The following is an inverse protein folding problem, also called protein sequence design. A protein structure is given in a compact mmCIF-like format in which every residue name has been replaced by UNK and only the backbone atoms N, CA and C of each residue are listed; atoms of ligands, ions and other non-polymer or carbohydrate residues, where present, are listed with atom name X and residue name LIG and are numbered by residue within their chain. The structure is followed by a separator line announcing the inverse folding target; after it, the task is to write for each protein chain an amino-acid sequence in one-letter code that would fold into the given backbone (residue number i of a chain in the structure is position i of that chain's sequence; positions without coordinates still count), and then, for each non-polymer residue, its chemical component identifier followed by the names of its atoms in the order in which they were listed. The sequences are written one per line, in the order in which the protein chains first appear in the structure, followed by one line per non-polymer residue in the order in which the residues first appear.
data_IF_194895506344
#
_entry.id   IF_194895506344
#
_cell.length_a   1.000
_cell.length_b   1.000
_cell.length_c   1.000
_cell.angle_alpha   90.00
_cell.angle_beta   90.00
_cell.angle_gamma   90.00
#
_symmetry.space_group_name_H-M   'P 1'
#
loop_
_entity.id
_entity.type
_entity.pdbx_description
1 polymer ?
2 non-polymer ?
3 water ?
#
# COMPACT_ATOMS: atom_id res chain seq x y z
N UNK A 23 14.62 -14.38 -25.51
CA UNK A 23 13.67 -14.97 -26.44
C UNK A 23 12.30 -14.25 -26.53
N UNK A 24 11.79 -13.68 -25.41
CA UNK A 24 10.48 -13.02 -25.58
C UNK A 24 10.55 -11.74 -26.42
N UNK A 25 9.87 -11.77 -27.57
CA UNK A 25 10.00 -10.73 -28.60
C UNK A 25 8.93 -9.66 -28.62
N UNK A 26 8.20 -9.49 -27.52
CA UNK A 26 6.96 -8.74 -27.56
C UNK A 26 7.14 -7.22 -27.44
N UNK A 27 7.87 -6.65 -28.40
CA UNK A 27 8.13 -5.20 -28.43
C UNK A 27 6.84 -4.35 -28.47
N UNK A 28 5.75 -4.95 -28.96
CA UNK A 28 4.50 -4.24 -29.20
C UNK A 28 3.55 -4.30 -28.02
N UNK A 29 3.86 -5.16 -27.05
CA UNK A 29 3.14 -5.21 -25.79
C UNK A 29 3.69 -4.12 -24.84
N UNK A 30 2.89 -3.69 -23.88
CA UNK A 30 3.38 -2.82 -22.81
C UNK A 30 3.12 -3.47 -21.49
N UNK A 31 3.80 -2.95 -20.47
CA UNK A 31 3.70 -3.46 -19.11
C UNK A 31 2.28 -3.33 -18.59
N UNK A 32 1.66 -2.20 -18.87
CA UNK A 32 0.30 -1.90 -18.39
C UNK A 32 -0.74 -2.77 -19.09
N UNK A 33 -0.56 -3.01 -20.38
CA UNK A 33 -1.52 -3.83 -21.09
C UNK A 33 -1.39 -5.27 -20.68
N UNK A 34 -0.15 -5.70 -20.44
CA UNK A 34 0.10 -7.05 -19.97
C UNK A 34 -0.56 -7.22 -18.62
N UNK A 35 -0.43 -6.17 -17.81
CA UNK A 35 -1.00 -6.17 -16.48
C UNK A 35 -2.52 -6.30 -16.56
N UNK A 36 -3.16 -5.50 -17.39
CA UNK A 36 -4.61 -5.64 -17.57
C UNK A 36 -4.95 -7.06 -18.00
N UNK A 37 -4.20 -7.55 -18.98
CA UNK A 37 -4.45 -8.88 -19.53
C UNK A 37 -4.37 -9.95 -18.47
N UNK A 38 -3.40 -9.85 -17.58
CA UNK A 38 -3.24 -10.86 -16.55
C UNK A 38 -4.21 -10.77 -15.36
N UNK A 39 -4.60 -9.57 -14.99
CA UNK A 39 -5.25 -9.43 -13.70
C UNK A 39 -6.58 -8.70 -13.74
N UNK A 40 -6.92 -8.10 -14.88
CA UNK A 40 -8.14 -7.29 -14.92
C UNK A 40 -9.29 -8.02 -15.61
N UNK A 41 -10.36 -8.30 -14.88
CA UNK A 41 -11.56 -8.85 -15.48
C UNK A 41 -12.30 -7.71 -16.17
N UNK A 42 -13.09 -8.04 -17.18
CA UNK A 42 -13.81 -7.02 -17.95
C UNK A 42 -14.84 -6.30 -17.13
N UNK A 43 -15.26 -6.91 -16.02
CA UNK A 43 -16.23 -6.29 -15.14
C UNK A 43 -15.63 -5.22 -14.22
N UNK A 44 -14.32 -5.00 -14.30
CA UNK A 44 -13.69 -4.00 -13.46
C UNK A 44 -12.90 -4.58 -12.30
N UNK A 45 -12.96 -5.90 -12.15
CA UNK A 45 -12.25 -6.61 -11.10
C UNK A 45 -10.77 -6.73 -11.40
N UNK A 46 -9.96 -6.42 -10.39
CA UNK A 46 -8.58 -6.89 -10.37
C UNK A 46 -8.55 -8.22 -9.64
N UNK A 47 -8.02 -9.25 -10.28
CA UNK A 47 -8.06 -10.59 -9.75
C UNK A 47 -6.66 -11.14 -9.50
N UNK A 48 -6.41 -11.57 -8.26
CA UNK A 48 -5.14 -12.21 -7.89
C UNK A 48 -5.23 -13.66 -8.29
N UNK A 49 -4.84 -13.94 -9.53
CA UNK A 49 -4.88 -15.27 -10.11
C UNK A 49 -3.97 -16.26 -9.39
N UNK A 50 -3.07 -15.75 -8.55
CA UNK A 50 -2.23 -16.59 -7.72
C UNK A 50 -3.01 -17.21 -6.56
N UNK A 51 -3.83 -16.40 -5.90
CA UNK A 51 -4.57 -16.86 -4.73
C UNK A 51 -6.09 -16.80 -4.93
N UNK A 52 -6.61 -17.77 -5.67
CA UNK A 52 -8.03 -18.03 -5.72
C UNK A 52 -8.91 -16.98 -6.34
N UNK A 53 -8.35 -16.24 -7.29
CA UNK A 53 -9.09 -15.21 -8.03
C UNK A 53 -9.83 -14.20 -7.14
N UNK A 54 -9.29 -13.94 -5.95
CA UNK A 54 -9.89 -12.94 -5.07
C UNK A 54 -9.54 -11.55 -5.54
N UNK A 55 -10.32 -10.59 -5.07
CA UNK A 55 -10.04 -9.18 -5.34
C UNK A 55 -10.01 -8.47 -4.02
N UNK A 56 -9.45 -7.27 -3.99
CA UNK A 56 -9.42 -6.51 -2.77
C UNK A 56 -9.13 -5.04 -3.04
N UNK A 57 -9.41 -4.21 -2.04
CA UNK A 57 -9.37 -2.77 -2.24
C UNK A 57 -7.94 -2.30 -2.46
N UNK A 58 -6.96 -3.01 -1.90
CA UNK A 58 -5.58 -2.66 -2.24
C UNK A 58 -5.36 -2.86 -3.73
N UNK A 59 -5.84 -3.99 -4.24
CA UNK A 59 -5.65 -4.32 -5.63
C UNK A 59 -6.37 -3.33 -6.52
N UNK A 60 -7.61 -3.02 -6.19
CA UNK A 60 -8.37 -2.03 -6.91
C UNK A 60 -7.67 -0.67 -6.87
N UNK A 61 -7.29 -0.22 -5.67
CA UNK A 61 -6.58 1.03 -5.49
C UNK A 61 -5.30 1.10 -6.33
N UNK A 62 -4.49 0.07 -6.23
CA UNK A 62 -3.27 -0.01 -7.06
C UNK A 62 -3.56 0.15 -8.54
N UNK A 63 -4.61 -0.54 -9.00
CA UNK A 63 -4.89 -0.57 -10.42
C UNK A 63 -5.37 0.78 -10.89
N UNK A 64 -6.06 1.47 -9.99
CA UNK A 64 -6.64 2.76 -10.34
C UNK A 64 -5.55 3.83 -10.45
N UNK A 65 -4.54 3.78 -9.59
CA UNK A 65 -3.42 4.69 -9.71
C UNK A 65 -2.67 4.48 -11.05
N UNK A 66 -2.35 3.23 -11.34
CA UNK A 66 -1.69 2.89 -12.60
C UNK A 66 -2.53 3.35 -13.79
N UNK A 67 -3.84 3.10 -13.71
CA UNK A 67 -4.74 3.49 -14.77
C UNK A 67 -4.74 4.99 -15.00
N UNK A 68 -4.65 5.79 -13.93
CA UNK A 68 -4.55 7.24 -14.13
C UNK A 68 -3.21 7.60 -14.77
N UNK A 69 -2.12 7.01 -14.30
CA UNK A 69 -0.80 7.42 -14.75
C UNK A 69 -0.63 7.03 -16.20
N UNK A 70 -1.24 5.91 -16.55
CA UNK A 70 -1.16 5.40 -17.91
C UNK A 70 -2.17 6.10 -18.83
N UNK A 71 -2.86 7.10 -18.30
CA UNK A 71 -3.92 7.80 -19.01
C UNK A 71 -4.86 6.80 -19.65
N UNK A 72 -5.52 6.00 -18.82
CA UNK A 72 -6.41 4.93 -19.27
C UNK A 72 -7.77 5.10 -18.61
N UNK A 73 -8.58 6.01 -19.15
CA UNK A 73 -9.80 6.37 -18.45
C UNK A 73 -10.85 5.23 -18.44
N UNK A 74 -11.09 4.57 -19.60
CA UNK A 74 -12.00 3.41 -19.51
C UNK A 74 -11.60 2.40 -18.45
N UNK A 75 -10.31 2.12 -18.27
CA UNK A 75 -9.90 1.15 -17.25
C UNK A 75 -10.15 1.72 -15.87
N UNK A 76 -9.81 2.99 -15.68
CA UNK A 76 -10.10 3.62 -14.40
C UNK A 76 -11.60 3.57 -14.10
N UNK A 77 -12.41 3.93 -15.09
CA UNK A 77 -13.83 4.05 -14.85
C UNK A 77 -14.42 2.67 -14.56
N UNK A 78 -13.92 1.64 -15.23
CA UNK A 78 -14.38 0.30 -14.96
C UNK A 78 -13.96 -0.11 -13.54
N UNK A 79 -12.68 0.08 -13.21
CA UNK A 79 -12.18 -0.33 -11.93
C UNK A 79 -12.93 0.34 -10.77
N UNK A 80 -13.12 1.65 -10.89
CA UNK A 80 -13.85 2.41 -9.89
C UNK A 80 -15.33 1.98 -9.77
N UNK A 81 -16.02 1.95 -10.91
CA UNK A 81 -17.40 1.53 -10.95
C UNK A 81 -17.57 0.19 -10.25
N UNK A 82 -16.70 -0.77 -10.52
CA UNK A 82 -16.88 -2.06 -9.88
C UNK A 82 -16.65 -1.96 -8.39
N UNK A 83 -15.59 -1.24 -8.03
CA UNK A 83 -15.22 -1.10 -6.63
C UNK A 83 -16.37 -0.50 -5.83
N UNK A 84 -16.88 0.61 -6.34
CA UNK A 84 -17.88 1.38 -5.63
C UNK A 84 -19.22 0.65 -5.55
N UNK A 85 -19.57 -0.06 -6.61
CA UNK A 85 -20.84 -0.75 -6.68
C UNK A 85 -20.80 -1.98 -5.80
N UNK A 86 -19.64 -2.61 -5.72
CA UNK A 86 -19.57 -3.90 -5.09
C UNK A 86 -19.13 -3.83 -3.65
N UNK A 87 -18.14 -2.98 -3.36
CA UNK A 87 -17.49 -3.00 -2.05
C UNK A 87 -17.83 -1.84 -1.11
N UNK A 88 -18.58 -0.85 -1.58
CA UNK A 88 -18.90 0.29 -0.73
C UNK A 88 -19.71 -0.08 0.51
N UNK A 89 -19.10 0.08 1.68
CA UNK A 89 -19.80 -0.02 2.95
C UNK A 89 -20.54 1.26 3.22
N UNK A 90 -21.85 1.23 3.03
CA UNK A 90 -22.70 2.41 3.15
C UNK A 90 -22.78 2.95 4.59
N UNK A 91 -22.39 2.16 5.57
CA UNK A 91 -22.50 2.59 6.97
C UNK A 91 -21.52 3.69 7.30
N UNK A 92 -20.32 3.59 6.74
CA UNK A 92 -19.24 4.49 7.09
C UNK A 92 -18.64 5.17 5.88
N UNK A 93 -18.95 4.67 4.70
CA UNK A 93 -18.50 5.28 3.46
C UNK A 93 -17.17 4.75 3.02
N UNK A 94 -16.74 3.67 3.65
CA UNK A 94 -15.49 3.04 3.28
C UNK A 94 -15.78 1.81 2.43
N UNK A 95 -14.83 0.87 2.37
CA UNK A 95 -14.99 -0.27 1.48
C UNK A 95 -14.70 -1.61 2.14
N UNK A 96 -15.67 -2.52 2.06
CA UNK A 96 -15.44 -3.92 2.41
C UNK A 96 -14.22 -4.43 1.64
N UNK A 97 -13.18 -4.86 2.36
CA UNK A 97 -11.84 -4.88 1.79
C UNK A 97 -11.52 -6.07 0.87
N UNK A 98 -12.20 -7.21 1.02
CA UNK A 98 -11.89 -8.40 0.23
C UNK A 98 -13.16 -9.00 -0.35
N UNK A 99 -13.05 -9.47 -1.59
CA UNK A 99 -14.16 -10.07 -2.35
C UNK A 99 -13.74 -11.44 -2.87
N UNK A 100 -14.44 -12.50 -2.42
CA UNK A 100 -14.15 -13.86 -2.83
C UNK A 100 -15.30 -14.43 -3.65
N UNK A 101 -15.16 -14.40 -4.98
CA UNK A 101 -16.26 -14.72 -5.90
C UNK A 101 -16.76 -16.14 -5.73
N UNK A 102 -15.92 -16.99 -5.16
CA UNK A 102 -16.28 -18.39 -4.99
C UNK A 102 -16.55 -18.67 -3.53
N UNK A 103 -17.38 -17.83 -2.94
CA UNK A 103 -17.85 -18.07 -1.59
C UNK A 103 -19.31 -17.65 -1.54
N UNK A 104 -20.14 -18.39 -0.80
CA UNK A 104 -21.57 -18.10 -0.67
C UNK A 104 -21.79 -16.66 -0.25
N UNK A 105 -21.07 -16.26 0.79
CA UNK A 105 -20.88 -14.84 1.07
C UNK A 105 -19.50 -14.42 0.54
N UNK A 106 -19.50 -13.74 -0.62
CA UNK A 106 -18.25 -13.34 -1.29
C UNK A 106 -17.53 -12.22 -0.54
N UNK A 107 -18.20 -11.64 0.45
CA UNK A 107 -17.60 -10.66 1.35
C UNK A 107 -17.90 -11.03 2.81
N UNK A 108 -17.31 -12.13 3.27
CA UNK A 108 -17.53 -12.60 4.64
C UNK A 108 -16.96 -11.64 5.67
N UNK A 109 -15.81 -11.06 5.35
CA UNK A 109 -15.11 -10.15 6.24
C UNK A 109 -15.65 -8.74 6.05
N UNK A 110 -16.66 -8.41 6.85
CA UNK A 110 -17.38 -7.17 6.62
C UNK A 110 -16.67 -6.00 7.31
N UNK A 111 -15.43 -5.77 6.92
CA UNK A 111 -14.58 -4.75 7.53
C UNK A 111 -13.62 -4.18 6.49
N UNK A 112 -13.13 -2.96 6.69
CA UNK A 112 -12.31 -2.32 5.65
C UNK A 112 -10.79 -2.40 5.92
N UNK A 113 -9.97 -2.20 4.88
CA UNK A 113 -8.53 -2.01 5.09
C UNK A 113 -8.13 -0.59 4.69
N UNK A 114 -7.56 0.18 5.61
CA UNK A 114 -7.39 1.61 5.37
C UNK A 114 -6.32 1.93 4.33
N UNK A 115 -5.43 0.99 3.99
CA UNK A 115 -4.52 1.30 2.89
C UNK A 115 -5.33 1.23 1.62
N UNK A 116 -6.17 0.20 1.50
CA UNK A 116 -7.07 0.07 0.37
C UNK A 116 -7.96 1.29 0.18
N UNK A 117 -8.65 1.70 1.24
CA UNK A 117 -9.48 2.91 1.22
C UNK A 117 -8.66 4.08 0.70
N UNK A 118 -7.47 4.25 1.27
CA UNK A 118 -6.59 5.36 0.95
C UNK A 118 -6.24 5.39 -0.53
N UNK A 119 -5.84 4.23 -1.05
CA UNK A 119 -5.37 4.12 -2.42
C UNK A 119 -6.50 4.46 -3.37
N UNK A 120 -7.70 4.02 -3.01
CA UNK A 120 -8.82 4.35 -3.86
C UNK A 120 -9.02 5.85 -3.88
N UNK A 121 -9.10 6.45 -2.69
CA UNK A 121 -9.36 7.87 -2.61
C UNK A 121 -8.23 8.64 -3.26
N UNK A 122 -7.02 8.24 -2.96
CA UNK A 122 -5.87 8.84 -3.62
C UNK A 122 -5.96 8.73 -5.15
N UNK A 123 -6.41 7.59 -5.67
CA UNK A 123 -6.53 7.41 -7.12
C UNK A 123 -7.56 8.36 -7.73
N UNK A 124 -8.73 8.42 -7.08
CA UNK A 124 -9.77 9.34 -7.49
C UNK A 124 -9.26 10.77 -7.55
N UNK A 125 -8.46 11.16 -6.56
CA UNK A 125 -7.93 12.52 -6.52
C UNK A 125 -7.11 12.78 -7.77
N UNK A 126 -6.16 11.88 -8.03
CA UNK A 126 -5.27 11.99 -9.18
C UNK A 126 -6.06 11.92 -10.48
N UNK A 127 -7.14 11.16 -10.45
CA UNK A 127 -8.09 11.13 -11.56
C UNK A 127 -8.57 12.55 -11.84
N UNK A 128 -9.09 13.23 -10.84
CA UNK A 128 -9.54 14.62 -11.00
C UNK A 128 -8.44 15.47 -11.65
N UNK A 129 -7.21 15.38 -11.13
CA UNK A 129 -6.09 16.13 -11.70
C UNK A 129 -5.82 15.78 -13.18
N UNK A 130 -5.92 14.50 -13.52
CA UNK A 130 -5.65 14.04 -14.88
C UNK A 130 -6.77 14.42 -15.85
N UNK A 131 -8.03 14.22 -15.45
CA UNK A 131 -9.13 14.42 -16.40
C UNK A 131 -10.08 15.56 -16.02
N UNK A 132 -9.83 16.24 -14.91
CA UNK A 132 -10.58 17.42 -14.54
C UNK A 132 -12.01 17.22 -14.08
N UNK A 133 -12.54 16.01 -14.27
CA UNK A 133 -13.89 15.66 -13.84
C UNK A 133 -14.03 15.78 -12.32
N UNK A 134 -14.83 16.73 -11.86
CA UNK A 134 -14.84 17.09 -10.44
C UNK A 134 -15.53 16.05 -9.56
N UNK A 135 -16.34 15.19 -10.16
CA UNK A 135 -16.97 14.12 -9.40
C UNK A 135 -15.91 13.22 -8.77
N UNK A 136 -14.78 13.05 -9.45
CA UNK A 136 -13.67 12.29 -8.89
C UNK A 136 -13.21 12.84 -7.56
N UNK A 137 -12.88 14.14 -7.55
CA UNK A 137 -12.43 14.79 -6.34
C UNK A 137 -13.47 14.67 -5.24
N UNK A 138 -14.75 14.76 -5.63
CA UNK A 138 -15.86 14.69 -4.68
C UNK A 138 -15.91 13.35 -3.97
N UNK A 139 -15.99 12.29 -4.78
CA UNK A 139 -15.87 10.93 -4.27
C UNK A 139 -14.65 10.77 -3.35
N UNK A 140 -13.48 11.18 -3.83
CA UNK A 140 -12.24 11.18 -3.04
C UNK A 140 -12.42 11.85 -1.68
N UNK A 141 -12.80 13.13 -1.72
CA UNK A 141 -13.19 13.87 -0.51
C UNK A 141 -14.05 13.07 0.50
N UNK A 142 -15.06 12.36 0.02
CA UNK A 142 -15.96 11.66 0.94
C UNK A 142 -15.28 10.44 1.57
N UNK A 143 -14.40 9.78 0.84
CA UNK A 143 -13.66 8.67 1.42
C UNK A 143 -12.68 9.18 2.48
N UNK A 144 -12.00 10.29 2.19
CA UNK A 144 -10.98 10.75 3.13
C UNK A 144 -11.63 11.31 4.39
N UNK A 145 -12.84 11.84 4.26
CA UNK A 145 -13.60 12.31 5.43
C UNK A 145 -14.08 11.10 6.23
N UNK A 146 -14.49 10.04 5.52
CA UNK A 146 -14.83 8.79 6.20
C UNK A 146 -13.61 8.21 6.92
N UNK A 147 -12.44 8.22 6.27
CA UNK A 147 -11.22 7.76 6.91
C UNK A 147 -10.97 8.54 8.18
N UNK A 148 -11.09 9.86 8.12
CA UNK A 148 -10.88 10.69 9.30
C UNK A 148 -11.88 10.34 10.40
N UNK A 149 -13.15 10.16 10.01
CA UNK A 149 -14.22 9.90 10.98
C UNK A 149 -14.00 8.60 11.72
N UNK A 150 -13.92 7.52 10.96
CA UNK A 150 -14.04 6.16 11.47
C UNK A 150 -12.73 5.42 11.77
N UNK A 151 -11.58 5.90 11.30
CA UNK A 151 -10.38 5.08 11.41
C UNK A 151 -9.18 5.80 12.02
N UNK A 152 -9.28 7.12 12.15
CA UNK A 152 -8.22 7.89 12.79
C UNK A 152 -8.58 8.21 14.24
N UNK A 153 -7.67 7.94 15.17
CA UNK A 153 -7.91 8.23 16.59
C UNK A 153 -6.71 8.84 17.32
N UNK A 154 -6.91 9.18 18.59
CA UNK A 154 -5.81 9.65 19.41
C UNK A 154 -5.42 8.55 20.38
N UNK A 155 -4.24 7.98 20.20
CA UNK A 155 -3.73 6.94 21.08
C UNK A 155 -2.30 7.29 21.44
N UNK A 156 -1.92 7.04 22.68
CA UNK A 156 -0.72 7.63 23.23
C UNK A 156 -0.83 9.13 23.04
N UNK A 157 0.23 9.77 22.58
CA UNK A 157 0.20 11.22 22.44
C UNK A 157 0.12 11.61 20.99
N UNK A 158 -0.42 10.71 20.17
CA UNK A 158 -0.30 10.81 18.73
C UNK A 158 -1.60 10.53 17.98
N UNK A 159 -1.69 11.06 16.77
CA UNK A 159 -2.75 10.71 15.83
C UNK A 159 -2.37 9.46 15.01
N UNK A 160 -3.27 8.49 14.92
CA UNK A 160 -2.99 7.25 14.20
C UNK A 160 -4.16 6.82 13.34
N UNK A 161 -3.86 6.08 12.29
CA UNK A 161 -4.89 5.54 11.42
C UNK A 161 -4.90 4.04 11.67
N UNK A 162 -6.04 3.53 12.10
CA UNK A 162 -6.13 2.11 12.38
C UNK A 162 -6.23 1.41 11.05
N UNK A 163 -5.83 0.14 11.00
CA UNK A 163 -5.90 -0.68 9.80
C UNK A 163 -7.33 -0.92 9.34
N UNK A 164 -8.29 -0.55 10.18
CA UNK A 164 -9.69 -0.74 9.88
C UNK A 164 -10.55 -0.13 10.95
N UNK A 165 -11.77 0.22 10.58
CA UNK A 165 -12.69 0.92 11.49
C UNK A 165 -13.06 0.06 12.69
N UNK A 166 -12.93 -1.26 12.52
CA UNK A 166 -13.39 -2.25 13.50
C UNK A 166 -12.29 -3.25 13.84
N UNK A 167 -12.10 -3.51 15.12
CA UNK A 167 -11.31 -4.65 15.56
C UNK A 167 -9.81 -4.49 15.60
N UNK A 168 -9.31 -3.26 15.66
CA UNK A 168 -7.87 -3.07 15.75
C UNK A 168 -7.52 -2.24 16.97
N UNK A 169 -8.53 -1.57 17.53
CA UNK A 169 -8.40 -0.88 18.80
C UNK A 169 -8.82 -1.83 19.91
N UNK A 170 -7.87 -2.22 20.74
CA UNK A 170 -8.12 -3.25 21.72
C UNK A 170 -8.48 -2.67 23.08
N UNK A 171 -7.46 -2.45 23.90
CA UNK A 171 -7.67 -1.91 25.23
C UNK A 171 -6.51 -0.98 25.55
N UNK A 172 -5.45 -1.61 26.02
CA UNK A 172 -4.22 -0.96 26.42
C UNK A 172 -3.34 -0.69 25.22
N UNK A 173 -3.76 -1.19 24.06
CA UNK A 173 -2.97 -1.06 22.85
C UNK A 173 -3.85 -1.02 21.60
N UNK A 174 -3.25 -0.59 20.50
CA UNK A 174 -3.86 -0.68 19.17
C UNK A 174 -2.91 -1.42 18.24
N UNK A 175 -3.45 -2.24 17.35
CA UNK A 175 -2.59 -2.94 16.40
C UNK A 175 -2.50 -2.16 15.12
N UNK A 176 -1.31 -1.67 14.82
CA UNK A 176 -1.08 -0.90 13.61
C UNK A 176 -0.27 -1.66 12.57
N UNK A 177 -0.45 -1.26 11.31
CA UNK A 177 0.35 -1.77 10.22
C UNK A 177 1.00 -0.58 9.49
N UNK A 178 2.29 -0.31 9.79
CA UNK A 178 2.90 0.92 9.27
C UNK A 178 2.94 0.97 7.75
N UNK A 179 2.77 -0.18 7.10
CA UNK A 179 2.68 -0.21 5.65
C UNK A 179 1.36 0.42 5.16
N UNK A 180 0.43 0.69 6.09
CA UNK A 180 -0.80 1.42 5.76
C UNK A 180 -0.57 2.92 5.82
N UNK A 181 0.58 3.34 6.32
CA UNK A 181 0.91 4.76 6.39
C UNK A 181 1.26 5.28 5.02
N UNK A 182 0.27 5.60 4.18
CA UNK A 182 0.60 5.95 2.80
C UNK A 182 0.89 7.45 2.61
N UNK A 183 2.07 7.86 3.07
CA UNK A 183 2.45 9.27 3.06
C UNK A 183 2.20 10.05 1.76
N UNK A 184 2.47 9.46 0.57
CA UNK A 184 2.26 10.35 -0.59
C UNK A 184 0.78 10.63 -0.79
N UNK A 185 -0.09 9.71 -0.35
CA UNK A 185 -1.52 9.95 -0.43
C UNK A 185 -1.88 11.05 0.56
N UNK A 186 -1.39 10.86 1.78
CA UNK A 186 -1.65 11.80 2.85
C UNK A 186 -1.20 13.19 2.46
N UNK A 187 0.00 13.28 1.89
CA UNK A 187 0.47 14.54 1.33
C UNK A 187 -0.58 15.12 0.41
N UNK A 188 -1.07 14.34 -0.54
CA UNK A 188 -2.10 14.79 -1.46
C UNK A 188 -3.41 15.16 -0.74
N UNK A 189 -3.82 14.34 0.22
CA UNK A 189 -5.03 14.67 0.99
C UNK A 189 -4.86 16.05 1.63
N UNK A 190 -3.67 16.30 2.19
CA UNK A 190 -3.42 17.53 2.92
C UNK A 190 -3.43 18.72 1.98
N UNK A 191 -2.88 18.53 0.79
CA UNK A 191 -2.81 19.60 -0.18
C UNK A 191 -4.19 19.97 -0.76
N UNK A 192 -4.95 18.96 -1.17
CA UNK A 192 -6.29 19.18 -1.69
C UNK A 192 -7.23 19.76 -0.63
N UNK A 193 -7.29 19.12 0.53
CA UNK A 193 -8.29 19.50 1.52
C UNK A 193 -7.85 20.66 2.42
N UNK A 194 -6.54 20.89 2.55
CA UNK A 194 -5.95 21.90 3.43
C UNK A 194 -6.13 21.57 4.91
N UNK A 195 -6.71 20.42 5.21
CA UNK A 195 -6.98 20.05 6.59
C UNK A 195 -5.70 19.79 7.39
N UNK A 196 -5.67 20.25 8.64
CA UNK A 196 -4.50 19.98 9.46
C UNK A 196 -4.47 18.52 9.87
N UNK A 197 -5.64 17.90 9.97
CA UNK A 197 -5.69 16.51 10.38
C UNK A 197 -4.75 15.63 9.55
N UNK A 198 -4.68 15.89 8.25
CA UNK A 198 -3.83 15.09 7.38
C UNK A 198 -2.36 15.45 7.59
N UNK A 199 -2.09 16.68 8.00
CA UNK A 199 -0.71 17.09 8.20
C UNK A 199 -0.14 16.48 9.47
N UNK A 200 -0.92 16.56 10.54
CA UNK A 200 -0.49 16.00 11.82
C UNK A 200 -0.40 14.49 11.69
N UNK A 201 -1.29 13.90 10.91
CA UNK A 201 -1.27 12.47 10.72
C UNK A 201 0.04 12.05 10.08
N UNK A 202 0.57 12.89 9.20
CA UNK A 202 1.86 12.62 8.61
C UNK A 202 2.97 12.76 9.64
N UNK A 203 2.87 13.81 10.42
CA UNK A 203 3.94 14.15 11.32
C UNK A 203 4.06 13.11 12.39
N UNK A 204 2.93 12.65 12.88
CA UNK A 204 2.92 11.71 13.99
C UNK A 204 3.31 10.35 13.47
N UNK A 205 2.94 10.09 12.22
CA UNK A 205 3.22 8.81 11.61
C UNK A 205 4.69 8.71 11.32
N UNK A 206 5.25 9.81 10.86
CA UNK A 206 6.67 9.86 10.62
C UNK A 206 7.44 9.75 11.93
N UNK A 207 6.87 10.29 13.01
CA UNK A 207 7.48 10.19 14.33
C UNK A 207 7.49 8.74 14.82
N UNK A 208 6.32 8.12 14.77
CA UNK A 208 6.14 6.75 15.25
C UNK A 208 7.01 5.79 14.47
N UNK A 209 6.89 5.84 13.15
CA UNK A 209 7.64 4.97 12.26
C UNK A 209 9.11 5.04 12.62
N UNK A 210 9.59 6.26 12.85
CA UNK A 210 10.98 6.45 13.20
C UNK A 210 11.41 5.71 14.44
N UNK A 211 10.47 5.53 15.38
CA UNK A 211 10.76 4.80 16.61
C UNK A 211 10.49 3.30 16.43
N UNK A 212 10.02 2.90 15.25
CA UNK A 212 9.70 1.48 14.98
C UNK A 212 10.87 0.70 14.38
N UNK A 213 11.96 0.59 15.13
CA UNK A 213 13.12 -0.19 14.70
C UNK A 213 13.40 -1.31 15.69
N UNK A 214 13.60 -2.53 15.21
CA UNK A 214 13.92 -3.66 16.08
C UNK A 214 14.96 -4.61 15.51
N UNK A 215 15.59 -5.34 16.42
CA UNK A 215 16.61 -6.32 16.08
C UNK A 215 17.86 -5.70 15.49
N UNK A 216 18.80 -6.53 15.06
CA UNK A 216 20.02 -6.03 14.46
C UNK A 216 19.69 -5.19 13.21
N UNK A 217 18.61 -5.51 12.51
CA UNK A 217 18.22 -4.73 11.34
C UNK A 217 17.78 -3.30 11.67
N UNK A 218 17.19 -3.12 12.85
CA UNK A 218 16.47 -1.88 13.18
C UNK A 218 15.40 -1.56 12.14
N UNK A 219 14.49 -2.51 11.90
CA UNK A 219 13.46 -2.35 10.89
C UNK A 219 12.08 -2.51 11.49
N UNK A 220 11.05 -1.98 10.82
CA UNK A 220 9.62 -2.18 11.14
C UNK A 220 9.12 -3.58 10.87
N UNK A 221 8.27 -4.11 11.75
CA UNK A 221 7.59 -5.34 11.41
C UNK A 221 6.33 -5.02 10.57
N UNK A 222 5.72 -6.05 10.00
CA UNK A 222 4.47 -5.86 9.27
C UNK A 222 3.42 -5.30 10.20
N UNK A 223 3.34 -5.85 11.40
CA UNK A 223 2.30 -5.52 12.36
C UNK A 223 2.89 -5.08 13.69
N UNK A 224 2.51 -3.88 14.14
CA UNK A 224 3.05 -3.28 15.36
C UNK A 224 1.96 -2.97 16.38
N UNK A 225 2.23 -3.32 17.63
CA UNK A 225 1.33 -2.98 18.74
C UNK A 225 1.86 -1.74 19.44
N UNK A 226 0.99 -0.72 19.55
CA UNK A 226 1.33 0.52 20.24
C UNK A 226 0.55 0.61 21.54
N UNK A 227 1.26 0.74 22.66
CA UNK A 227 0.62 0.78 23.97
C UNK A 227 0.38 2.23 24.38
N UNK A 228 -0.58 2.45 25.28
CA UNK A 228 -0.97 3.79 25.72
C UNK A 228 0.20 4.60 26.27
N UNK A 229 1.22 3.92 26.77
CA UNK A 229 2.41 4.58 27.28
C UNK A 229 3.37 4.90 26.13
N UNK A 230 2.98 4.55 24.91
CA UNK A 230 3.83 4.76 23.74
C UNK A 230 4.83 3.64 23.46
N UNK A 231 4.83 2.60 24.30
CA UNK A 231 5.68 1.43 24.06
C UNK A 231 5.23 0.73 22.81
N UNK A 232 6.13 0.54 21.87
CA UNK A 232 5.75 -0.19 20.68
C UNK A 232 6.49 -1.52 20.56
N UNK A 233 5.83 -2.46 19.88
CA UNK A 233 6.23 -3.84 19.83
C UNK A 233 5.73 -4.50 18.55
N UNK A 234 6.57 -5.35 17.90
CA UNK A 234 5.98 -6.18 16.85
C UNK A 234 4.81 -6.96 17.42
N UNK A 235 3.62 -6.76 16.85
CA UNK A 235 2.39 -7.28 17.43
C UNK A 235 2.48 -8.79 17.67
N UNK A 236 1.99 -9.21 18.82
CA UNK A 236 2.06 -10.61 19.25
C UNK A 236 1.48 -11.60 18.22
N UNK A 237 0.38 -11.20 17.58
CA UNK A 237 -0.47 -12.12 16.84
C UNK A 237 0.06 -12.50 15.44
N UNK A 238 1.03 -11.74 14.94
CA UNK A 238 1.66 -12.12 13.67
C UNK A 238 3.13 -12.40 13.88
N UNK A 239 3.75 -13.15 12.97
CA UNK A 239 5.19 -13.32 13.11
C UNK A 239 5.87 -11.96 13.03
N UNK A 240 6.76 -11.67 13.99
CA UNK A 240 7.46 -10.39 14.09
C UNK A 240 8.46 -10.23 12.95
N UNK A 241 7.95 -10.04 11.74
CA UNK A 241 8.76 -9.92 10.55
C UNK A 241 8.57 -8.61 9.81
N UNK A 242 9.70 -8.13 9.28
CA UNK A 242 9.67 -7.22 8.15
C UNK A 242 9.48 -8.09 6.93
N UNK A 243 8.25 -8.29 6.46
CA UNK A 243 8.07 -9.17 5.30
C UNK A 243 7.19 -8.59 4.20
N UNK A 244 6.07 -9.24 3.90
CA UNK A 244 5.34 -8.90 2.68
C UNK A 244 4.58 -7.58 2.77
N UNK A 245 4.46 -7.01 3.96
CA UNK A 245 3.77 -5.73 4.10
C UNK A 245 4.76 -4.62 4.31
N UNK A 246 5.62 -4.83 5.31
CA UNK A 246 6.60 -3.83 5.71
C UNK A 246 7.47 -3.37 4.54
N UNK A 247 7.77 -4.28 3.63
CA UNK A 247 8.61 -3.94 2.49
C UNK A 247 8.01 -2.79 1.66
N UNK A 248 6.72 -2.52 1.79
CA UNK A 248 6.10 -1.39 1.09
C UNK A 248 6.46 -0.02 1.68
N UNK A 249 6.86 0.01 2.95
CA UNK A 249 7.15 1.29 3.60
C UNK A 249 8.17 2.11 2.82
N UNK A 250 9.35 1.53 2.52
CA UNK A 250 10.31 2.35 1.75
C UNK A 250 9.76 2.74 0.39
N UNK A 251 8.92 1.90 -0.21
CA UNK A 251 8.26 2.29 -1.45
C UNK A 251 7.50 3.60 -1.23
N UNK A 252 6.63 3.61 -0.23
CA UNK A 252 5.88 4.82 0.07
C UNK A 252 6.77 5.98 0.50
N UNK A 253 7.85 5.68 1.21
CA UNK A 253 8.69 6.76 1.72
C UNK A 253 9.36 7.49 0.56
N UNK A 254 10.02 6.72 -0.28
CA UNK A 254 10.72 7.24 -1.44
C UNK A 254 9.75 7.94 -2.39
N UNK A 255 8.53 7.44 -2.44
CA UNK A 255 7.54 7.97 -3.35
C UNK A 255 7.21 9.39 -2.93
N UNK A 256 7.18 9.62 -1.63
CA UNK A 256 6.75 10.90 -1.09
C UNK A 256 7.91 11.89 -0.91
N UNK A 257 9.11 11.36 -0.70
CA UNK A 257 10.31 12.18 -0.61
C UNK A 257 11.47 11.22 -0.72
N UNK A 258 12.08 11.16 -1.90
CA UNK A 258 13.21 10.26 -2.15
C UNK A 258 14.39 10.57 -1.25
N UNK A 259 14.43 11.76 -0.65
CA UNK A 259 15.53 12.07 0.26
C UNK A 259 15.04 12.04 1.72
N UNK A 260 13.88 11.44 1.95
CA UNK A 260 13.34 11.21 3.29
C UNK A 260 14.36 10.57 4.23
N UNK A 261 14.52 11.10 5.42
CA UNK A 261 15.51 10.54 6.34
C UNK A 261 15.07 9.19 6.89
N UNK A 262 13.79 8.86 6.69
CA UNK A 262 13.29 7.59 7.20
C UNK A 262 13.73 6.43 6.33
N UNK A 263 14.24 6.74 5.15
CA UNK A 263 14.78 5.72 4.26
C UNK A 263 16.07 5.10 4.81
N UNK A 264 16.74 5.82 5.69
CA UNK A 264 18.04 5.43 6.22
C UNK A 264 18.13 3.99 6.74
N UNK A 265 17.24 3.56 7.65
CA UNK A 265 17.33 2.17 8.12
C UNK A 265 17.30 1.17 7.00
N UNK A 266 16.54 1.52 5.96
CA UNK A 266 16.38 0.69 4.77
C UNK A 266 17.60 0.70 3.84
N UNK A 267 18.15 1.87 3.56
CA UNK A 267 19.38 1.90 2.77
C UNK A 267 20.45 1.12 3.51
N UNK A 268 20.47 1.23 4.83
CA UNK A 268 21.50 0.56 5.62
C UNK A 268 21.37 -0.94 5.52
N UNK A 269 20.13 -1.41 5.56
CA UNK A 269 19.88 -2.83 5.55
C UNK A 269 20.13 -3.44 4.18
N UNK A 270 19.73 -2.75 3.12
CA UNK A 270 19.97 -3.26 1.79
C UNK A 270 21.46 -3.33 1.55
N UNK A 271 22.13 -2.24 1.89
CA UNK A 271 23.58 -2.12 1.76
C UNK A 271 24.28 -3.27 2.40
N UNK A 272 23.69 -3.79 3.46
CA UNK A 272 24.26 -4.89 4.23
C UNK A 272 24.24 -6.24 3.48
N UNK A 273 23.47 -6.32 2.40
CA UNK A 273 23.42 -7.54 1.58
C UNK A 273 23.75 -7.29 0.12
N UNK A 274 24.29 -8.33 -0.56
CA UNK A 274 24.44 -8.35 -2.02
C UNK A 274 23.08 -8.30 -2.71
N UNK A 275 22.98 -7.44 -3.72
CA UNK A 275 21.75 -7.18 -4.43
C UNK A 275 20.92 -8.43 -4.72
N UNK A 276 21.59 -9.47 -5.22
CA UNK A 276 20.91 -10.70 -5.61
C UNK A 276 20.79 -11.71 -4.46
N UNK A 277 21.43 -11.43 -3.34
CA UNK A 277 21.24 -12.27 -2.17
C UNK A 277 20.72 -11.47 -0.96
N UNK A 278 19.62 -10.74 -1.15
CA UNK A 278 18.95 -10.06 -0.04
C UNK A 278 17.82 -10.97 0.42
N UNK A 279 17.72 -11.22 1.72
CA UNK A 279 16.63 -12.09 2.20
C UNK A 279 15.27 -11.45 1.96
N UNK A 280 14.30 -12.25 1.50
CA UNK A 280 12.94 -11.78 1.24
C UNK A 280 12.24 -11.24 2.47
N UNK A 281 12.62 -11.73 3.65
CA UNK A 281 12.21 -11.09 4.87
C UNK A 281 13.16 -11.37 6.01
N UNK A 282 13.01 -10.61 7.09
CA UNK A 282 13.80 -10.80 8.30
C UNK A 282 12.92 -10.71 9.55
N UNK A 283 13.12 -11.69 10.43
CA UNK A 283 12.52 -11.66 11.74
C UNK A 283 13.23 -10.62 12.59
N UNK A 284 12.46 -9.66 13.12
CA UNK A 284 13.07 -8.56 13.85
C UNK A 284 13.16 -8.85 15.33
N UNK A 285 12.64 -10.01 15.74
CA UNK A 285 12.74 -10.44 17.13
C UNK A 285 13.94 -11.36 17.36
N UNK A 286 14.25 -12.16 16.35
CA UNK A 286 15.27 -13.19 16.51
C UNK A 286 16.37 -13.02 15.49
N UNK A 287 16.21 -12.05 14.60
CA UNK A 287 17.19 -11.70 13.56
C UNK A 287 17.42 -12.79 12.53
N UNK A 288 16.66 -13.87 12.63
CA UNK A 288 16.58 -14.88 11.59
C UNK A 288 15.99 -14.34 10.29
N UNK A 289 16.38 -14.91 9.16
CA UNK A 289 15.93 -14.40 7.87
C UNK A 289 15.32 -15.47 6.97
N UNK A 290 14.58 -15.02 5.96
CA UNK A 290 13.94 -15.89 4.99
C UNK A 290 14.94 -16.76 4.26
N UNK A 291 14.53 -17.98 3.90
CA UNK A 291 15.38 -18.93 3.17
C UNK A 291 15.47 -18.69 1.68
N UNK A 292 14.86 -17.62 1.16
CA UNK A 292 15.00 -17.27 -0.25
C UNK A 292 15.21 -15.75 -0.42
N UNK A 293 15.74 -15.37 -1.57
CA UNK A 293 16.13 -14.01 -1.81
C UNK A 293 15.14 -13.22 -2.61
N UNK A 294 15.05 -11.92 -2.32
CA UNK A 294 14.35 -11.00 -3.17
C UNK A 294 14.67 -11.12 -4.67
N UNK A 295 13.62 -11.12 -5.47
CA UNK A 295 13.69 -10.99 -6.92
C UNK A 295 12.55 -10.06 -7.35
N UNK A 296 12.37 -9.92 -8.66
CA UNK A 296 11.32 -9.10 -9.23
C UNK A 296 10.90 -7.86 -8.45
N UNK A 297 9.64 -7.85 -8.04
CA UNK A 297 9.07 -6.72 -7.36
C UNK A 297 9.81 -6.26 -6.14
N UNK A 298 10.18 -7.20 -5.26
CA UNK A 298 10.86 -6.84 -4.03
C UNK A 298 12.17 -6.15 -4.39
N UNK A 299 12.85 -6.74 -5.36
CA UNK A 299 14.12 -6.24 -5.84
C UNK A 299 13.94 -4.87 -6.50
N UNK A 300 12.75 -4.63 -7.04
CA UNK A 300 12.47 -3.33 -7.62
C UNK A 300 12.39 -2.34 -6.48
N UNK A 301 11.88 -2.80 -5.35
CA UNK A 301 11.77 -1.92 -4.20
C UNK A 301 13.15 -1.62 -3.69
N UNK A 302 14.01 -2.64 -3.62
CA UNK A 302 15.39 -2.42 -3.17
C UNK A 302 16.07 -1.42 -4.04
N UNK A 303 15.98 -1.61 -5.35
CA UNK A 303 16.67 -0.70 -6.26
C UNK A 303 16.14 0.73 -6.09
N UNK A 304 14.88 0.85 -5.71
CA UNK A 304 14.29 2.16 -5.47
C UNK A 304 14.89 2.80 -4.22
N UNK A 305 15.00 2.02 -3.16
CA UNK A 305 15.57 2.45 -1.89
C UNK A 305 17.04 2.81 -2.03
N UNK A 306 17.78 2.10 -2.88
CA UNK A 306 19.23 2.28 -2.94
C UNK A 306 19.61 3.22 -4.06
N UNK A 307 18.69 3.42 -4.99
CA UNK A 307 18.91 4.32 -6.11
C UNK A 307 19.66 3.66 -7.23
N UNK A 308 19.60 2.33 -7.31
CA UNK A 308 20.22 1.56 -8.38
C UNK A 308 19.31 1.56 -9.60
N UNK A 309 19.80 2.11 -10.70
CA UNK A 309 19.03 2.34 -11.92
C UNK A 309 18.18 1.14 -12.34
N UNK A 310 16.91 1.41 -12.54
CA UNK A 310 15.97 0.37 -12.93
C UNK A 310 15.47 0.57 -14.35
N UNK A 311 15.41 -0.51 -15.10
CA UNK A 311 14.77 -0.45 -16.41
C UNK A 311 13.26 -0.42 -16.18
N UNK A 312 12.54 0.20 -17.11
CA UNK A 312 11.09 0.17 -17.11
C UNK A 312 10.61 -1.26 -16.92
N UNK A 313 9.59 -1.45 -16.07
CA UNK A 313 9.13 -2.79 -15.68
C UNK A 313 8.85 -3.66 -16.88
N UNK A 314 9.44 -4.83 -16.96
CA UNK A 314 8.98 -5.77 -17.95
C UNK A 314 8.34 -6.92 -17.19
N UNK A 315 7.07 -7.18 -17.49
CA UNK A 315 6.36 -8.19 -16.75
C UNK A 315 6.46 -9.53 -17.44
N UNK A 316 7.09 -10.50 -16.78
CA UNK A 316 7.18 -11.84 -17.36
C UNK A 316 6.23 -12.75 -16.62
N UNK A 317 5.97 -13.91 -17.21
CA UNK A 317 5.12 -14.91 -16.58
C UNK A 317 5.70 -15.34 -15.23
N UNK A 318 7.01 -15.18 -15.08
CA UNK A 318 7.68 -15.56 -13.85
C UNK A 318 7.30 -14.65 -12.68
N UNK A 319 6.65 -13.53 -13.01
CA UNK A 319 6.10 -12.61 -12.02
C UNK A 319 4.71 -13.04 -11.56
N UNK A 320 4.49 -13.12 -10.24
CA UNK A 320 3.14 -13.37 -9.74
C UNK A 320 2.43 -12.03 -9.51
N UNK A 321 1.25 -12.09 -8.91
CA UNK A 321 0.47 -10.88 -8.77
C UNK A 321 1.19 -9.80 -7.95
N UNK A 322 1.81 -10.17 -6.84
CA UNK A 322 2.41 -9.17 -5.99
C UNK A 322 3.63 -8.52 -6.66
N UNK A 323 4.49 -9.36 -7.23
CA UNK A 323 5.71 -8.89 -7.88
C UNK A 323 5.46 -7.98 -9.07
N UNK A 324 4.45 -8.31 -9.86
CA UNK A 324 4.10 -7.50 -11.02
C UNK A 324 3.58 -6.15 -10.52
N UNK A 325 2.91 -6.18 -9.39
CA UNK A 325 2.32 -4.98 -8.84
C UNK A 325 3.39 -4.04 -8.29
N UNK A 326 4.29 -4.61 -7.51
CA UNK A 326 5.44 -3.85 -6.99
C UNK A 326 6.28 -3.23 -8.11
N UNK A 327 6.47 -3.99 -9.19
CA UNK A 327 7.14 -3.48 -10.36
C UNK A 327 6.48 -2.20 -10.82
N UNK A 328 5.16 -2.27 -11.03
CA UNK A 328 4.41 -1.14 -11.57
C UNK A 328 4.34 0.05 -10.60
N UNK A 329 4.22 -0.23 -9.30
CA UNK A 329 4.16 0.84 -8.30
C UNK A 329 5.51 1.53 -8.20
N UNK A 330 6.57 0.75 -8.18
CA UNK A 330 7.90 1.33 -8.18
C UNK A 330 8.04 2.21 -9.41
N UNK A 331 7.53 1.74 -10.54
CA UNK A 331 7.59 2.54 -11.75
C UNK A 331 6.86 3.87 -11.57
N UNK A 332 5.69 3.82 -10.94
CA UNK A 332 4.87 5.02 -10.74
C UNK A 332 5.44 5.97 -9.70
N UNK A 333 6.07 5.44 -8.64
CA UNK A 333 6.76 6.28 -7.66
C UNK A 333 7.89 7.06 -8.32
N UNK A 334 8.61 6.39 -9.22
CA UNK A 334 9.63 7.04 -10.02
C UNK A 334 9.02 8.09 -10.94
N UNK A 335 7.84 7.78 -11.47
CA UNK A 335 7.20 8.62 -12.46
C UNK A 335 6.73 9.96 -11.91
N UNK A 336 6.45 10.02 -10.61
CA UNK A 336 5.96 11.25 -10.01
C UNK A 336 7.07 12.28 -9.81
N UNK A 337 8.08 12.23 -10.66
CA UNK A 337 9.12 13.24 -10.69
C UNK A 337 9.45 13.59 -12.14
X LIG B 1 -3.68 26.40 4.57
X LIG B 1 -3.18 25.52 3.46
X LIG B 1 -3.02 26.06 5.88
X LIG B 1 -5.17 26.21 4.62
X LIG B 1 -3.36 27.84 4.23
X LIG C 1 -6.60 -8.53 22.91
X LIG C 1 -5.94 -9.04 21.65
X LIG C 1 -6.38 -9.54 24.02
X LIG C 1 -8.08 -8.34 22.63
X LIG C 1 -5.98 -7.22 23.35
#
# INVERSE_FOLDING_TARGET
MGSSHHHHHHSSGLVPRGSHMVLPRAWADTAWESYKSRFMMADGRIVDTGNGSVSHTEGQGFAMLLAVAKNDRPAFDKLWQWTDKTLRNKDNGLFYWRYNPVAPDPIADKNDATDGDTLIAWALLRAQQQWGDKSYGIASDAITASLLKSTVITFAGHQVMLPGAKGFNRNDHVNLNPSYFIFPAWQAFAARTHLTAWRKLQSDGKALLGKMAWGKAQLPSDWVALRADGRMEPAKEWPPRMSYDAIRIPLYLSWADPQSALLTPWKSWFQSYPRLQTPAWVNVNTNDVAPWFMTGGLLAVRDLTTGEAQDDPQLSAQDDYYSASLKMLVWLAKNDRR
PO4 P O1 O2 O3 O4
PO4 P O1 O2 O3 O4
#
